data_IF_327055212588
#
_entry.id   IF_327055212588
#
_cell.length_a   1.000
_cell.length_b   1.000
_cell.length_c   1.000
_cell.angle_alpha   90.00
_cell.angle_beta   90.00
_cell.angle_gamma   90.00
#
_symmetry.space_group_name_H-M   'P 1'
#
loop_
_entity.id
_entity.type
_entity.pdbx_description
1 polymer ?
#
# COMPACT_ATOMS: atom_id res chain seq x y z
N UNK A 1 21.15 21.21 -6.21
CA UNK A 1 19.55 20.89 -6.51
C UNK A 1 18.00 21.68 -6.66
N UNK A 2 17.77 21.78 -7.85
CA UNK A 2 16.30 22.65 -8.04
C UNK A 2 15.46 22.55 -7.41
N UNK A 3 15.00 23.48 -6.76
CA UNK A 3 14.18 23.69 -5.73
C UNK A 3 12.44 24.08 -6.94
N UNK A 4 12.85 24.32 -7.95
CA UNK A 4 11.63 24.14 -9.11
C UNK A 4 11.32 22.95 -10.29
N UNK A 5 12.21 22.11 -9.86
CA UNK A 5 11.93 20.84 -10.98
C UNK A 5 10.59 19.99 -10.08
N UNK A 6 9.85 20.32 -11.76
CA UNK A 6 8.39 19.43 -11.53
C UNK A 6 8.83 18.71 -10.84
N UNK A 7 7.79 17.88 -9.82
CA UNK A 7 8.08 16.68 -9.05
C UNK A 7 7.69 15.70 -10.42
N UNK A 8 8.41 14.90 -10.39
CA UNK A 8 8.62 13.57 -11.53
C UNK A 8 7.14 12.69 -11.24
N UNK A 9 6.26 12.58 -12.09
CA UNK A 9 4.83 12.03 -11.68
C UNK A 9 5.43 10.87 -10.93
N UNK A 10 4.72 10.45 -9.61
CA UNK A 10 4.72 9.49 -9.02
C UNK A 10 4.79 8.38 -9.54
N UNK A 11 5.30 7.80 -9.19
CA UNK A 11 5.77 5.91 -9.52
C UNK A 11 4.53 4.92 -8.28
N UNK A 12 4.18 4.50 -8.91
CA UNK A 12 2.86 3.72 -8.62
C UNK A 12 3.87 1.91 -8.50
N UNK A 13 3.64 1.79 -7.37
CA UNK A 13 3.86 0.02 -6.92
C UNK A 13 2.96 -0.49 -6.52
N UNK A 14 2.46 -1.45 -7.27
CA UNK A 14 1.28 -2.06 -7.00
C UNK A 14 1.69 -3.35 -6.03
N UNK A 15 1.39 -4.27 -5.05
CA UNK A 15 1.99 -5.03 -4.18
C UNK A 15 0.42 -5.81 -3.95
N UNK A 16 0.56 -7.12 -4.40
CA UNK A 16 -0.59 -8.00 -4.88
C UNK A 16 0.04 -9.50 -4.31
N UNK A 17 -1.01 -10.08 -3.79
CA UNK A 17 -1.17 -11.69 -3.74
C UNK A 17 -1.41 -12.40 -4.90
N UNK A 18 -0.47 -13.36 -5.39
CA UNK A 18 -0.41 -13.97 -6.48
C UNK A 18 -2.14 -14.96 -7.11
N UNK A 19 -2.63 -15.37 -5.40
CA UNK A 19 -3.89 -16.25 -5.40
C UNK A 19 -4.74 -14.71 -4.48
N UNK A 20 -4.89 -13.63 -5.24
CA UNK A 20 -6.18 -12.92 -5.55
C UNK A 20 -6.52 -13.46 -5.90
N UNK A 21 -8.32 -13.62 -5.53
CA UNK A 21 -9.87 -13.45 -6.27
C UNK A 21 -9.71 -13.61 -7.28
N UNK A 22 -10.03 -11.42 -6.83
CA UNK A 22 -10.27 -11.11 -8.24
C UNK A 22 -9.23 -9.89 -8.06
N UNK A 23 -8.16 -10.26 -9.33
CA UNK A 23 -6.99 -9.74 -9.56
C UNK A 23 -7.32 -8.39 -10.41
N UNK A 24 -6.24 -7.40 -9.91
CA UNK A 24 -7.00 -5.84 -10.71
C UNK A 24 -5.97 -6.17 -12.05
N UNK A 25 -6.17 -4.78 -12.79
CA UNK A 25 -5.75 -4.63 -14.32
C UNK A 25 -4.49 -4.38 -13.86
N UNK A 26 -3.04 -5.33 -13.82
CA UNK A 26 -1.84 -4.64 -13.92
C UNK A 26 -0.90 -3.67 -14.89
N UNK A 27 -2.14 -3.35 -15.88
CA UNK A 27 -2.04 -2.49 -16.45
C UNK A 27 -1.69 -1.04 -15.99
N UNK A 28 -2.89 -0.56 -14.85
CA UNK A 28 -3.10 1.00 -13.83
C UNK A 28 -1.57 0.78 -13.36
N UNK A 29 -0.40 0.00 -13.37
CA UNK A 29 0.27 0.74 -12.83
C UNK A 29 1.61 0.67 -13.34
N UNK A 30 2.59 1.11 -12.80
CA UNK A 30 4.09 1.54 -13.20
C UNK A 30 5.08 0.23 -12.79
N UNK A 31 4.48 0.01 -11.49
CA UNK A 31 5.15 -1.67 -11.20
C UNK A 31 4.33 -2.38 -10.52
N UNK A 32 4.35 -3.92 -10.73
CA UNK A 32 3.99 -5.00 -9.79
C UNK A 32 5.01 -5.78 -9.30
N UNK A 33 5.02 -6.03 -7.31
CA UNK A 33 5.54 -7.10 -7.11
C UNK A 33 4.55 -7.74 -6.47
N UNK A 34 4.77 -9.29 -6.85
CA UNK A 34 4.05 -10.16 -5.95
C UNK A 34 4.38 -10.73 -5.01
N UNK A 35 3.78 -10.66 -4.16
CA UNK A 35 4.06 -11.18 -2.36
C UNK A 35 4.28 -13.02 -2.90
N UNK A 36 4.47 -13.68 -1.74
CA UNK A 36 4.84 -15.06 -2.26
C UNK A 36 4.02 -15.86 -0.56
N UNK A 37 2.97 -17.21 -1.56
CA UNK A 37 2.51 -17.88 -0.29
C UNK A 37 3.73 -18.78 0.86
N UNK A 38 4.24 -18.88 0.33
CA UNK A 38 5.82 -19.26 0.95
C UNK A 38 6.46 -18.73 2.22
N UNK A 39 6.16 -17.39 1.59
CA UNK A 39 7.36 -16.56 2.79
C UNK A 39 6.51 -16.25 4.11
N UNK A 40 7.24 -15.66 4.86
CA UNK A 40 6.43 -14.89 6.18
C UNK A 40 6.66 -13.34 5.39
N UNK A 41 5.70 -12.72 6.33
CA UNK A 41 5.10 -11.46 5.73
C UNK A 41 6.76 -10.24 5.96
N UNK A 42 7.47 -10.76 6.81
CA UNK A 42 9.08 -10.04 7.40
C UNK A 42 10.09 -10.52 5.59
N UNK A 43 9.70 -11.64 4.89
CA UNK A 43 10.69 -11.69 4.26
C UNK A 43 9.96 -11.33 2.60
N UNK A 44 8.65 -11.40 2.72
CA UNK A 44 8.11 -10.52 1.09
C UNK A 44 8.00 -9.02 1.62
N UNK A 45 8.42 -8.42 2.86
CA UNK A 45 8.13 -7.13 2.99
C UNK A 45 10.01 -6.72 2.74
N UNK A 46 11.11 -7.36 2.94
CA UNK A 46 12.03 -7.23 2.67
C UNK A 46 12.06 -7.54 1.34
N UNK A 47 12.03 -8.40 0.51
CA UNK A 47 12.11 -8.73 -0.71
C UNK A 47 11.01 -7.84 -1.70
N UNK A 48 10.29 -7.26 -1.49
CA UNK A 48 9.51 -6.09 -2.28
C UNK A 48 10.24 -4.81 -1.96
N UNK A 49 10.87 -4.54 -0.79
CA UNK A 49 11.76 -3.44 -0.54
C UNK A 49 13.15 -3.84 -1.17
N UNK A 50 13.90 -4.64 -1.53
CA UNK A 50 14.92 -4.97 -2.62
C UNK A 50 14.45 -4.91 -4.13
N UNK A 51 13.50 -5.13 -4.10
CA UNK A 51 13.20 -5.55 -5.69
C UNK A 51 12.51 -4.06 -5.97
N UNK A 52 11.95 -3.12 -5.23
CA UNK A 52 11.84 -1.71 -5.75
C UNK A 52 12.81 -0.65 -5.22
N UNK A 53 14.10 -1.05 -4.75
CA UNK A 53 15.31 -0.45 -4.76
C UNK A 53 16.21 -0.58 -5.89
N UNK A 54 16.06 -1.80 -6.55
CA UNK A 54 16.56 -2.07 -7.70
C UNK A 54 16.04 -1.67 -8.73
N UNK A 55 15.11 -1.13 -8.65
CA UNK A 55 14.28 -0.82 -10.12
C UNK A 55 14.06 1.10 -10.35
N UNK A 56 13.66 1.16 -8.91
CA UNK A 56 13.38 2.48 -8.61
C UNK A 56 14.36 3.24 -7.66
N UNK A 57 14.97 4.63 -8.69
CA UNK A 57 15.55 5.65 -7.66
C UNK A 57 15.32 6.39 -6.95
N UNK A 58 15.94 6.61 -5.88
CA UNK A 58 15.71 7.58 -4.99
C UNK A 58 15.09 8.45 -4.99
N UNK A 59 15.09 9.42 -5.94
CA UNK A 59 14.88 10.69 -6.45
C UNK A 59 13.10 10.54 -6.84
N UNK A 60 12.78 9.84 -7.21
CA UNK A 60 11.34 9.12 -7.94
C UNK A 60 10.07 9.60 -6.31
N UNK A 61 9.31 10.05 -6.63
CA UNK A 61 8.35 10.08 -5.45
C UNK A 61 7.30 8.76 -5.76
N UNK A 62 7.27 8.03 -5.08
CA UNK A 62 6.44 6.60 -4.87
C UNK A 62 5.45 6.48 -4.08
N UNK A 63 4.38 6.27 -4.89
CA UNK A 63 3.16 5.50 -3.83
C UNK A 63 2.84 4.36 -3.97
N UNK A 64 2.40 3.65 -3.08
CA UNK A 64 2.32 2.53 -2.66
C UNK A 64 1.09 1.58 -2.67
N UNK A 65 0.63 1.00 -3.65
CA UNK A 65 -0.63 0.66 -3.71
C UNK A 65 -1.08 -1.21 -3.18
N UNK A 66 -1.71 -1.48 -2.82
CA UNK A 66 -1.97 -2.89 -2.46
C UNK A 66 -3.55 -3.37 -1.96
N UNK A 67 -3.85 -4.00 -3.12
CA UNK A 67 -4.88 -4.64 -2.86
C UNK A 67 -5.00 -5.38 -1.84
N UNK A 68 -6.07 -5.92 -0.94
CA UNK A 68 -6.90 -6.73 -0.21
C UNK A 68 -5.65 -7.34 0.94
N UNK A 69 -5.52 -8.54 1.03
CA UNK A 69 -4.37 -9.18 1.62
C UNK A 69 -2.74 -8.48 1.86
N UNK A 70 -2.58 -7.67 0.64
CA UNK A 70 -1.45 -7.35 0.76
C UNK A 70 -1.26 -5.43 1.47
N UNK A 71 -2.91 -5.48 1.68
CA UNK A 71 -2.76 -4.33 2.18
C UNK A 71 -2.02 -4.21 4.03
N UNK A 72 -1.77 -4.89 4.32
CA UNK A 72 -0.81 -5.26 5.66
C UNK A 72 0.25 -5.09 5.52
N UNK A 73 1.02 -5.39 4.18
CA UNK A 73 2.76 -5.13 4.25
C UNK A 73 2.71 -4.04 3.81
N UNK A 74 2.15 -3.07 3.07
CA UNK A 74 2.78 -1.53 2.59
C UNK A 74 3.41 -0.85 3.84
N UNK A 75 2.75 -0.66 4.87
CA UNK A 75 3.39 0.64 6.28
C UNK A 75 5.08 -0.63 6.22
N UNK A 76 5.20 -1.85 6.24
CA UNK A 76 6.53 -2.21 6.65
C UNK A 76 7.44 -1.95 5.51
N UNK A 77 6.42 -2.16 4.13
CA UNK A 77 7.37 -2.03 2.70
C UNK A 77 7.39 -0.30 2.98
N UNK A 78 6.89 0.32 3.00
CA UNK A 78 6.90 1.94 3.05
C UNK A 78 8.07 2.12 4.08
N UNK A 79 8.29 1.85 5.15
CA UNK A 79 9.15 1.89 6.52
C UNK A 79 10.59 1.92 5.62
N UNK A 80 10.81 0.61 5.34
CA UNK A 80 12.09 0.02 4.42
C UNK A 80 12.86 0.74 3.44
N UNK A 81 11.29 1.15 2.57
CA UNK A 81 11.70 1.74 1.35
C UNK A 81 12.51 3.46 2.05
N UNK A 82 12.02 4.29 3.24
CA UNK A 82 12.60 5.45 3.63
C UNK A 82 14.34 4.83 4.58
N UNK A 83 13.70 3.90 5.21
CA UNK A 83 15.18 3.77 5.43
C UNK A 83 16.29 3.38 4.42
N UNK A 84 15.80 2.98 3.19
CA UNK A 84 16.60 2.98 1.99
C UNK A 84 16.78 4.24 0.96
N UNK A 85 16.28 5.05 1.94
CA UNK A 85 16.29 6.61 1.10
C UNK A 85 15.35 7.19 -0.11
N UNK A 86 14.02 6.28 -0.03
CA UNK A 86 13.43 6.20 -1.01
C UNK A 86 12.15 6.81 -0.60
N UNK A 87 11.87 7.89 -1.45
CA UNK A 87 10.72 9.42 -1.28
C UNK A 87 9.37 8.41 -1.15
N UNK A 88 8.97 7.89 -0.39
CA UNK A 88 7.69 6.78 -0.26
C UNK A 88 6.50 8.60 0.23
N UNK A 89 5.57 8.71 -0.89
CA UNK A 89 4.65 9.64 -0.50
C UNK A 89 3.34 9.93 -0.52
N UNK A 90 2.91 8.10 -0.47
CA UNK A 90 1.45 7.91 0.05
C UNK A 90 1.39 6.67 -0.19
N UNK A 91 -0.16 6.39 0.21
CA UNK A 91 -0.39 5.00 0.79
C UNK A 91 -1.71 5.11 -0.15
N UNK A 92 -2.37 4.10 -1.17
CA UNK A 92 -3.60 3.32 -1.50
C UNK A 92 -3.89 2.20 -1.06
N UNK A 93 -4.62 1.99 -0.63
CA UNK A 93 -5.58 0.39 -0.23
C UNK A 93 -6.84 0.25 -0.77
N UNK A 94 -6.50 -0.66 -1.88
CA UNK A 94 -7.72 -0.95 -3.02
C UNK A 94 -8.73 -2.03 -2.34
N UNK A 95 -9.70 -1.87 -1.46
CA UNK A 95 -10.35 -3.61 -0.50
C UNK A 95 -9.35 -3.62 -0.16
N UNK A 96 -8.19 -3.07 0.91
CA UNK A 96 -7.06 -3.16 1.58
C UNK A 96 -7.52 -4.00 2.78
N UNK A 97 -6.93 -5.12 3.32
CA UNK A 97 -7.04 -5.40 4.80
C UNK A 97 -6.11 -3.99 5.48
N UNK A 98 -6.80 -3.58 6.61
CA UNK A 98 -5.77 -2.44 6.93
C UNK A 98 -5.02 -3.16 8.64
N UNK A 99 -3.90 -2.71 8.47
CA UNK A 99 -3.36 -3.33 9.38
C UNK A 99 -3.69 -2.90 11.35
N UNK A 100 -4.23 -3.72 12.02
CA UNK A 100 -4.97 -3.51 13.16
C UNK A 100 -4.37 -4.15 14.03
N UNK A 101 -3.53 -3.70 15.11
CA UNK A 101 -3.31 -3.90 16.89
C UNK A 101 -4.19 -5.42 17.04
N UNK A 102 -3.93 -6.39 17.54
CA UNK A 102 -4.18 -7.51 17.85
C UNK A 102 -5.13 -8.35 16.60
N UNK A 103 -5.10 -8.15 15.59
CA UNK A 103 -5.74 -9.00 14.35
C UNK A 103 -6.03 -10.20 14.82
N UNK A 104 -7.31 -10.50 15.48
CA UNK A 104 -7.56 -11.93 15.78
C UNK A 104 -8.09 -12.52 14.33
N UNK A 105 -7.36 -13.45 14.00
CA UNK A 105 -7.63 -14.14 12.72
C UNK A 105 -9.04 -14.18 12.81
N UNK A 106 -10.15 -14.18 12.14
CA UNK A 106 -11.57 -14.56 11.92
C UNK A 106 -11.68 -15.86 11.77
N UNK A 107 -12.43 -16.72 12.96
CA UNK A 107 -12.92 -18.20 12.71
C UNK A 107 -13.06 -18.79 11.31
N UNK A 108 -12.10 -19.56 10.72
CA UNK A 108 -11.57 -20.25 9.81
C UNK A 108 -10.36 -19.45 8.27
N UNK A 109 -9.68 -18.82 9.35
CA UNK A 109 -8.51 -18.68 8.12
C UNK A 109 -7.67 -18.99 8.66
N UNK A 110 -7.21 -20.22 7.99
CA UNK A 110 -6.16 -21.54 8.37
C UNK A 110 -4.73 -20.59 7.51
N UNK A 111 -4.88 -19.46 7.18
CA UNK A 111 -3.27 -18.79 6.50
C UNK A 111 -3.27 -17.46 7.39
N UNK A 112 -4.07 -16.90 8.43
CA UNK A 112 -4.12 -16.26 9.30
C UNK A 112 -2.81 -16.40 10.54
N UNK A 113 -3.22 -17.39 11.20
CA UNK A 113 -2.59 -17.81 12.33
C UNK A 113 -1.13 -17.87 12.21
N UNK A 114 -0.36 -17.68 11.07
CA UNK A 114 1.24 -18.02 11.51
C UNK A 114 1.60 -16.26 10.52
N UNK A 115 1.29 -16.07 9.49
CA UNK A 115 1.74 -15.32 8.60
C UNK A 115 1.39 -13.44 9.63
N UNK A 116 1.02 -13.19 10.58
CA UNK A 116 1.25 -11.97 11.08
C UNK A 116 1.88 -12.06 12.50
N UNK A 117 1.91 -13.43 12.84
CA UNK A 117 3.22 -13.64 14.50
C UNK A 117 4.63 -12.89 14.00
N UNK A 118 4.71 -12.38 13.01
CA UNK A 118 6.05 -12.21 12.67
C UNK A 118 6.45 -10.80 11.48
N UNK A 119 5.18 -10.13 11.49
CA UNK A 119 4.75 -8.50 11.36
C UNK A 119 5.52 -8.09 12.27
N UNK A 120 7.04 -7.53 12.48
CA UNK A 120 6.80 -6.43 12.98
C UNK A 120 5.99 -5.86 13.59
N UNK A 121 5.53 -5.07 15.01
CA UNK A 121 4.82 -4.21 15.23
C UNK A 121 5.55 -2.69 14.81
N UNK A 122 5.10 -2.62 13.16
CA UNK A 122 5.36 -1.88 12.59
C UNK A 122 5.05 -0.32 13.18
N UNK A 123 5.69 0.82 13.49
CA UNK A 123 4.99 2.19 13.61
C UNK A 123 3.69 2.19 12.98
N UNK A 124 2.36 2.13 14.45
CA UNK A 124 1.52 1.79 14.20
C UNK A 124 0.58 2.54 12.53
N UNK A 125 1.09 3.47 12.09
CA UNK A 125 0.22 4.12 11.01
C UNK A 125 1.35 4.94 10.36
N UNK A 126 0.75 4.75 8.65
CA UNK A 126 1.61 4.95 7.45
C UNK A 126 1.83 6.88 7.68
N UNK A 127 3.33 7.28 7.91
CA UNK A 127 4.12 8.14 8.14
C UNK A 127 3.51 9.37 6.90
N UNK A 128 2.83 8.95 5.91
CA UNK A 128 1.97 10.00 4.70
C UNK A 128 0.82 9.68 4.29
N UNK A 129 0.41 10.78 3.65
CA UNK A 129 -1.25 10.82 2.75
C UNK A 129 -1.31 9.65 2.97
N UNK A 130 -3.17 8.91 3.04
CA UNK A 130 -3.38 7.28 2.48
C UNK A 130 -5.02 7.92 2.15
N UNK A 131 -5.07 7.08 1.12
CA UNK A 131 -6.14 6.66 0.29
C UNK A 131 -6.49 5.29 0.41
N UNK A 132 -8.14 5.71 0.76
CA UNK A 132 -8.34 3.95 0.56
C UNK A 132 -9.57 4.03 -0.23
N UNK A 133 -9.59 3.06 -1.45
CA UNK A 133 -10.52 3.00 -2.61
C UNK A 133 -11.53 1.97 -2.21
N UNK A 134 -12.71 2.05 -2.03
CA UNK A 134 -13.81 0.73 -2.04
C UNK A 134 -14.53 0.60 -3.03
N UNK A 135 -14.15 -0.78 -3.31
CA UNK A 135 -14.69 -1.05 -5.16
C UNK A 135 -16.27 -2.51 -4.41
N UNK A 136 -15.83 -2.70 -3.53
CA UNK A 136 -16.60 -3.82 -2.87
C UNK A 136 -17.53 -3.35 -1.63
N UNK A 137 -18.32 -4.30 -1.60
CA UNK A 137 -19.12 -4.29 -0.44
C UNK A 137 -18.37 -5.03 0.99
N UNK A 138 -18.32 -6.24 0.46
CA UNK A 138 -17.40 -6.63 1.88
C UNK A 138 -16.18 -5.79 2.65
N UNK A 139 -15.84 -5.09 1.90
CA UNK A 139 -14.63 -4.02 2.41
C UNK A 139 -15.56 -2.88 3.14
N UNK A 140 -16.44 -3.01 2.97
CA UNK A 140 -17.27 -2.04 3.90
C UNK A 140 -16.96 -1.96 5.45
N UNK A 141 -16.29 -3.14 5.56
CA UNK A 141 -15.76 -3.67 7.21
C UNK A 141 -14.61 -2.66 7.82
N UNK A 142 -14.25 -2.10 6.82
CA UNK A 142 -12.82 -1.27 6.83
C UNK A 142 -13.30 0.51 6.94
N UNK A 143 -14.51 0.45 5.95
CA UNK A 143 -14.79 1.99 6.05
C UNK A 143 -14.94 3.13 7.75
N UNK A 144 -15.30 2.28 8.53
CA UNK A 144 -15.23 2.89 10.19
C UNK A 144 -13.79 3.59 10.37
N UNK A 145 -13.30 2.46 10.45
CA UNK A 145 -11.59 2.83 10.25
C UNK A 145 -11.12 3.44 9.54
N UNK A 146 -11.28 3.71 8.15
CA UNK A 146 -11.00 4.35 7.30
C UNK A 146 -11.61 5.90 7.95
N UNK A 147 -12.39 6.36 8.20
CA UNK A 147 -13.26 7.27 8.98
C UNK A 147 -12.45 8.08 10.07
N UNK A 148 -12.35 6.95 10.74
CA UNK A 148 -12.01 7.63 12.36
C UNK A 148 -10.30 7.76 12.24
N UNK A 149 -9.35 7.06 11.31
CA UNK A 149 -8.53 7.50 10.75
C UNK A 149 -8.39 9.02 9.52
N UNK A 150 -9.41 9.12 10.06
CA UNK A 150 -9.17 11.08 8.97
C UNK A 150 -9.31 10.47 7.30
N UNK A 151 -8.81 9.67 7.07
CA UNK A 151 -8.21 9.11 5.73
C UNK A 151 -9.21 9.04 4.15
N UNK A 152 -9.03 9.73 3.38
CA UNK A 152 -9.81 9.74 1.91
C UNK A 152 -10.23 8.43 1.69
N UNK A 153 -11.37 8.09 1.28
CA UNK A 153 -12.60 7.13 1.22
C UNK A 153 -13.26 7.42 -0.18
N UNK A 154 -12.62 7.19 -1.40
CA UNK A 154 -13.15 6.92 -2.58
C UNK A 154 -13.88 5.52 -2.74
N UNK A 155 -15.50 5.47 -3.33
CA UNK A 155 -16.39 4.71 -3.70
C UNK A 155 -16.54 3.93 -5.16
N UNK A 156 -15.82 4.75 -5.80
CA UNK A 156 -15.19 4.27 -7.58
C UNK A 156 -14.43 3.65 -7.79
N UNK A 157 -14.75 2.47 -9.20
CA UNK A 157 -13.89 1.71 -10.10
C UNK A 157 -12.79 2.22 -9.78
N UNK A 158 -11.94 1.65 -9.56
CA UNK A 158 -10.27 1.33 -9.76
C UNK A 158 -9.93 2.33 -10.56
N UNK A 159 -10.40 1.94 -11.83
CA UNK A 159 -9.43 2.90 -13.22
C UNK A 159 -10.09 4.20 -13.30
N UNK A 160 -11.10 4.62 -12.42
CA UNK A 160 -11.35 6.27 -12.22
C UNK A 160 -10.75 6.82 -10.78
N UNK A 161 -10.39 5.72 -9.80
CA UNK A 161 -10.28 6.04 -8.41
C UNK A 161 -8.71 6.02 -8.14
N UNK A 162 -7.99 5.50 -8.91
CA UNK A 162 -6.70 5.43 -8.61
C UNK A 162 -6.02 6.59 -9.03
N UNK A 163 -6.07 7.26 -10.63
CA UNK A 163 -5.51 8.54 -10.98
C UNK A 163 -6.20 9.66 -10.19
N UNK A 164 -7.13 10.25 -9.37
CA UNK A 164 -7.59 11.04 -8.54
C UNK A 164 -6.65 10.84 -7.31
N UNK A 165 -6.54 9.33 -6.54
CA UNK A 165 -5.81 9.15 -5.69
C UNK A 165 -4.64 9.65 -5.86
N UNK A 166 -3.81 9.46 -6.34
CA UNK A 166 -2.64 9.68 -7.15
C UNK A 166 -2.45 10.97 -7.22
N UNK A 167 -3.17 11.82 -7.99
CA UNK A 167 -3.40 13.41 -7.90
C UNK A 167 -3.61 14.04 -6.45
N UNK A 168 -4.43 13.54 -5.58
CA UNK A 168 -4.59 14.21 -4.18
C UNK A 168 -3.77 14.03 -3.72
N UNK A 169 -2.65 12.83 -3.31
CA UNK A 169 -1.22 12.52 -2.80
C UNK A 169 -0.29 13.66 -3.31
N UNK A 170 -0.05 13.55 -4.64
CA UNK A 170 0.82 13.89 -5.21
C UNK A 170 0.52 15.83 -4.76
N UNK A 171 -0.92 16.94 -4.74
CA UNK A 171 -1.09 17.52 -4.29
C UNK A 171 -0.99 18.26 -3.09
N UNK A 172 -0.89 17.11 -2.14
CA UNK A 172 -0.79 17.16 -1.06
C UNK A 172 1.00 17.47 -0.73
N UNK A 173 1.96 17.03 -1.67
CA UNK A 173 3.11 17.16 -1.40
C UNK A 173 3.60 19.16 -1.35
N UNK A 174 2.96 19.12 -2.61
CA UNK A 174 2.51 20.88 -2.76
C UNK A 174 2.57 22.10 -1.93
N UNK A 175 2.10 21.54 -0.90
CA UNK A 175 1.47 22.45 0.37
C UNK A 175 2.53 22.32 1.30
N UNK A 176 3.27 21.51 1.41
CA UNK A 176 4.57 21.54 2.22
C UNK A 176 5.95 21.60 2.48
#
# INVERSE_FOLDING_TARGET
MNPFEIPAKPITVFITDPFEKNPLDESLFDFVIRTSSSKTAREDIASAVFNICMQITNTSPVVLVAQERSGTLIPGIGSGLRASFRKVIGYVFIDGTLPVPNQIAPPNSQWLEHYFDSVPLTEDWPNAPVIYIQTKEDSAIWVEQVKVRGWKLITEEVKKALPKAISFIAGEIDKN
#
